data_IF_445871640203
#
_entry.id   IF_445871640203
#
_cell.length_a   1.000
_cell.length_b   1.000
_cell.length_c   1.000
_cell.angle_alpha   90.00
_cell.angle_beta   90.00
_cell.angle_gamma   90.00
#
_symmetry.space_group_name_H-M   'P 1'
#
loop_
_entity.id
_entity.type
_entity.pdbx_description
1 polymer ?
#
# COMPACT_ATOMS: atom_id res chain seq x y z
N UNK A 1 2.94 -36.73 26.20
CA UNK A 1 1.31 -36.71 26.32
C UNK A 1 0.90 -36.22 25.02
N UNK A 2 0.34 -36.78 24.05
CA UNK A 2 -0.47 -36.50 23.39
C UNK A 2 -1.92 -35.67 23.66
N UNK A 3 -2.24 -34.54 23.14
CA UNK A 3 -3.50 -33.75 23.70
C UNK A 3 -4.54 -34.74 23.03
N UNK A 4 -5.24 -35.38 23.87
CA UNK A 4 -6.83 -35.56 23.75
C UNK A 4 -7.93 -34.78 23.56
N UNK A 5 -7.60 -33.98 23.17
CA UNK A 5 -8.95 -32.97 22.38
C UNK A 5 -9.80 -33.73 21.41
N UNK A 6 -11.50 -33.48 21.98
CA UNK A 6 -12.14 -34.16 21.16
C UNK A 6 -12.16 -33.39 19.88
N UNK A 7 -12.79 -33.56 18.78
CA UNK A 7 -13.02 -33.55 17.57
C UNK A 7 -13.62 -32.16 17.51
N UNK A 8 -14.88 -31.71 18.67
CA UNK A 8 -15.40 -30.63 18.83
C UNK A 8 -14.40 -29.52 18.85
N UNK A 9 -13.88 -29.83 20.24
CA UNK A 9 -12.65 -29.21 20.79
C UNK A 9 -11.87 -28.39 19.88
N UNK A 10 -11.46 -29.29 18.64
CA UNK A 10 -10.47 -29.16 17.90
C UNK A 10 -11.32 -27.45 16.97
N UNK A 11 -12.74 -28.59 16.16
CA UNK A 11 -13.12 -27.58 15.43
C UNK A 11 -13.85 -26.00 15.86
N UNK A 12 -13.87 -25.96 17.24
CA UNK A 12 -14.18 -24.41 18.01
C UNK A 12 -12.81 -23.73 17.64
N UNK A 13 -11.46 -24.42 18.50
CA UNK A 13 -10.42 -23.88 18.46
C UNK A 13 -10.17 -23.08 17.11
N UNK A 14 -10.22 -24.05 15.96
CA UNK A 14 -10.24 -23.52 14.84
C UNK A 14 -11.02 -22.23 14.12
N UNK A 15 -12.19 -22.16 14.68
CA UNK A 15 -13.50 -21.49 14.42
C UNK A 15 -12.99 -20.36 14.97
N UNK A 16 -12.33 -20.13 16.24
CA UNK A 16 -11.73 -18.75 16.76
C UNK A 16 -10.65 -18.87 16.62
N UNK A 17 -10.12 -19.38 15.88
CA UNK A 17 -8.23 -18.37 15.30
C UNK A 17 -8.89 -18.12 13.75
N UNK A 18 -9.84 -19.01 12.76
CA UNK A 18 -10.05 -17.92 11.84
C UNK A 18 -10.97 -16.93 11.93
N UNK A 19 -11.57 -16.43 12.70
CA UNK A 19 -12.52 -15.14 13.36
C UNK A 19 -11.50 -14.33 13.89
N UNK A 20 -10.49 -14.35 14.43
CA UNK A 20 -9.42 -14.00 14.96
C UNK A 20 -8.56 -13.12 13.84
N UNK A 21 -8.30 -14.06 12.87
CA UNK A 21 -7.49 -13.94 11.36
C UNK A 21 -8.39 -12.70 10.68
N UNK A 22 -9.90 -13.21 10.52
CA UNK A 22 -10.59 -11.94 9.77
C UNK A 22 -10.76 -11.02 10.21
N UNK A 23 -10.44 -10.77 11.79
CA UNK A 23 -10.40 -9.36 12.17
C UNK A 23 -9.38 -8.89 11.88
N UNK A 24 -8.37 -9.56 12.11
CA UNK A 24 -7.03 -8.70 12.07
C UNK A 24 -6.69 -8.24 10.56
N UNK A 25 -7.05 -9.03 9.37
CA UNK A 25 -7.22 -8.99 8.27
C UNK A 25 -7.53 -7.52 7.94
N UNK A 26 -8.94 -7.78 8.22
CA UNK A 26 -9.82 -6.14 8.42
C UNK A 26 -9.12 -4.94 9.05
N UNK A 27 -8.53 -5.10 9.92
CA UNK A 27 -7.66 -3.99 11.19
C UNK A 27 -6.91 -3.63 10.15
N UNK A 28 -5.83 -4.55 9.15
CA UNK A 28 -4.85 -4.70 8.53
C UNK A 28 -5.09 -3.50 7.41
N UNK A 29 -5.77 -4.20 6.71
CA UNK A 29 -6.21 -3.12 5.48
C UNK A 29 -6.80 -1.82 5.62
N UNK A 30 -8.12 -1.90 6.52
CA UNK A 30 -8.03 -0.28 6.66
C UNK A 30 -7.33 0.39 7.21
N UNK A 31 -5.85 -0.02 8.52
CA UNK A 31 -4.58 0.90 8.44
C UNK A 31 -3.84 0.74 7.49
N UNK A 32 -3.81 0.09 6.63
CA UNK A 32 -2.83 0.31 5.32
C UNK A 32 -3.79 1.70 4.56
N UNK A 33 -4.66 1.07 3.94
CA UNK A 33 -5.52 2.14 3.42
C UNK A 33 -5.74 3.84 3.79
N UNK A 34 -5.33 4.19 5.69
CA UNK A 34 -5.65 4.87 6.04
C UNK A 34 -4.07 5.67 5.80
N UNK A 35 -2.83 4.56 6.16
CA UNK A 35 -1.81 5.35 5.71
C UNK A 35 -1.58 5.99 3.70
N UNK A 36 -1.60 5.10 3.61
CA UNK A 36 -1.57 5.75 2.24
C UNK A 36 -2.34 6.59 2.17
N UNK A 37 -3.86 7.03 2.02
CA UNK A 37 -4.38 8.36 2.46
C UNK A 37 -4.20 9.27 2.83
N UNK A 38 -2.96 9.11 3.86
CA UNK A 38 -2.24 10.22 4.89
C UNK A 38 -0.77 10.35 3.80
N UNK A 39 -0.73 9.50 3.11
CA UNK A 39 0.81 9.46 2.02
C UNK A 39 0.80 10.15 0.81
N UNK A 40 -0.17 9.73 0.54
CA UNK A 40 -0.76 10.17 -0.82
C UNK A 40 -1.57 10.90 -1.20
N UNK A 41 -1.11 12.15 -2.23
CA UNK A 41 -2.45 13.03 -2.95
C UNK A 41 -2.65 12.44 -4.33
N UNK A 42 -4.18 12.96 -4.67
CA UNK A 42 -4.29 12.45 -5.93
C UNK A 42 -3.46 13.40 -7.04
N UNK A 43 -3.54 13.07 -8.38
CA UNK A 43 -3.03 14.35 -9.48
C UNK A 43 -4.15 15.19 -8.94
N UNK A 44 -5.63 15.13 -8.96
CA UNK A 44 -6.36 16.12 -9.18
C UNK A 44 -5.98 17.15 -8.05
N UNK A 45 -5.37 16.67 -6.19
CA UNK A 45 -5.39 17.63 -5.83
C UNK A 45 -4.28 18.36 -6.01
N UNK A 46 -3.15 18.36 -6.72
CA UNK A 46 -2.36 18.59 -6.73
C UNK A 46 -1.78 20.05 -7.61
N UNK A 47 -1.45 20.91 -6.92
CA UNK A 47 -1.22 22.47 -7.60
C UNK A 47 -0.41 22.19 -8.91
N UNK A 48 -0.57 23.25 -9.74
CA UNK A 48 -0.43 23.12 -11.01
C UNK A 48 1.86 23.45 -10.66
N UNK A 49 1.93 24.32 -9.68
CA UNK A 49 3.24 24.04 -9.42
C UNK A 49 3.99 22.20 -9.00
N UNK A 50 2.79 21.66 -8.24
CA UNK A 50 3.52 20.38 -8.16
C UNK A 50 3.36 19.26 -9.17
N UNK A 51 2.28 19.78 -10.12
CA UNK A 51 2.17 19.05 -10.99
C UNK A 51 3.55 18.93 -12.17
N UNK A 52 4.12 20.22 -12.39
CA UNK A 52 5.37 20.16 -12.85
C UNK A 52 6.86 19.98 -12.48
N UNK A 53 6.44 19.58 -11.03
CA UNK A 53 7.83 18.70 -10.67
C UNK A 53 7.98 17.31 -10.83
N UNK A 54 6.25 16.52 -11.46
CA UNK A 54 6.38 15.21 -12.11
C UNK A 54 7.29 14.64 -13.46
N UNK A 55 7.54 15.99 -13.55
CA UNK A 55 8.65 15.85 -15.08
C UNK A 55 9.91 16.69 -15.30
N UNK A 56 10.55 16.36 -16.05
CA UNK A 56 11.69 16.99 -16.15
C UNK A 56 12.07 17.36 -17.78
N UNK A 57 11.99 18.22 -18.66
CA UNK A 57 12.01 18.19 -19.94
C UNK A 57 13.74 18.52 -20.55
N UNK A 58 14.54 17.22 -20.62
CA UNK A 58 15.93 17.66 -20.73
C UNK A 58 15.72 18.61 -22.18
N UNK A 59 16.65 19.54 -21.95
CA UNK A 59 17.16 20.37 -23.46
C UNK A 59 18.45 20.22 -23.81
N UNK A 60 18.12 19.21 -24.79
CA UNK A 60 19.35 18.79 -25.46
C UNK A 60 19.71 20.03 -26.46
N UNK A 61 19.94 21.38 -26.06
CA UNK A 61 20.41 22.03 -26.81
C UNK A 61 21.13 21.24 -28.15
N UNK A 62 20.75 21.42 -29.45
CA UNK A 62 21.48 21.19 -30.45
C UNK A 62 23.22 21.72 -30.50
N UNK A 63 23.93 21.08 -29.90
CA UNK A 63 25.30 21.07 -30.06
C UNK A 63 25.98 21.25 -31.26
N UNK A 64 25.45 21.32 -32.15
CA UNK A 64 25.68 21.27 -33.81
C UNK A 64 25.84 23.26 -33.72
N UNK A 65 25.89 23.60 -33.46
CA UNK A 65 26.22 25.61 -33.69
C UNK A 65 27.50 26.27 -32.84
N UNK A 66 28.09 24.78 -32.49
CA UNK A 66 29.79 25.64 -31.58
C UNK A 66 30.64 24.64 -32.26
N UNK A 67 31.00 25.40 -33.38
CA UNK A 67 32.63 24.90 -33.64
C UNK A 67 32.70 25.52 -35.55
N UNK A 68 32.77 27.08 -34.83
CA UNK A 68 33.60 27.86 -36.21
C UNK A 68 35.13 27.18 -36.35
#
# INVERSE_FOLDING_TARGET
MKSIRTEWQVRCAFNSFCKQVLKHEAVDAYNQRRKHQAQESTFSDLTPQEENQLFTLDSYEEDENRSD
#
